data_IF_060945986389
#
_entry.id   IF_060945986389
#
_cell.length_a   1.000
_cell.length_b   1.000
_cell.length_c   1.000
_cell.angle_alpha   90.00
_cell.angle_beta   90.00
_cell.angle_gamma   90.00
#
_symmetry.space_group_name_H-M   'P 1'
#
loop_
_entity.id
_entity.type
_entity.pdbx_description
1 polymer ?
#
# COMPACT_ATOMS: atom_id res chain seq x y z
N UNK A 1 -3.86 56.74 -54.84
CA UNK A 1 -2.57 57.09 -55.14
C UNK A 1 -3.05 59.18 -54.26
N UNK A 2 -2.31 59.08 -53.01
CA UNK A 2 -1.31 58.38 -52.24
C UNK A 2 -2.13 58.38 -50.79
N UNK A 3 -1.75 57.48 -49.81
CA UNK A 3 -0.75 57.67 -48.54
C UNK A 3 -0.67 58.40 -48.04
N UNK A 4 -0.35 58.40 -46.12
CA UNK A 4 0.08 57.49 -45.72
C UNK A 4 -0.70 57.49 -44.17
N UNK A 5 -0.17 56.38 -43.51
CA UNK A 5 0.02 56.64 -41.46
C UNK A 5 -1.15 56.88 -40.52
N UNK A 6 -0.79 55.50 -39.97
CA UNK A 6 -1.55 55.90 -38.20
C UNK A 6 -0.72 56.52 -37.52
N UNK A 7 -1.15 57.13 -36.14
CA UNK A 7 -1.15 56.23 -34.76
C UNK A 7 -2.14 55.94 -34.42
N UNK A 8 -2.24 54.06 -33.71
CA UNK A 8 -2.67 53.86 -32.51
C UNK A 8 -2.65 54.83 -31.39
N UNK A 9 -3.16 54.90 -30.07
CA UNK A 9 -3.30 54.89 -28.99
C UNK A 9 -4.50 54.63 -27.66
N UNK A 10 -4.63 53.54 -27.10
CA UNK A 10 -4.84 53.94 -26.27
C UNK A 10 -6.29 53.93 -25.44
N UNK A 11 -6.77 52.41 -25.76
CA UNK A 11 -8.41 52.28 -24.59
C UNK A 11 -7.86 51.09 -23.81
N UNK A 12 -6.30 51.25 -22.70
CA UNK A 12 -6.42 50.43 -21.63
C UNK A 12 -7.43 51.13 -20.64
N UNK A 13 -8.66 49.85 -20.17
CA UNK A 13 -9.40 49.81 -18.86
C UNK A 13 -9.84 48.75 -19.21
N UNK A 14 -10.32 48.13 -17.83
CA UNK A 14 -11.23 46.77 -18.04
C UNK A 14 -10.64 45.63 -18.17
N UNK A 15 -9.37 44.58 -17.43
CA UNK A 15 -9.22 43.50 -17.62
C UNK A 15 -8.51 42.91 -16.38
N UNK A 16 -8.22 43.89 -15.60
CA UNK A 16 -7.61 43.28 -14.32
C UNK A 16 -8.22 42.98 -13.27
N UNK A 17 -9.65 43.05 -13.31
CA UNK A 17 -10.26 42.53 -12.05
C UNK A 17 -10.81 41.33 -12.30
N UNK A 18 -10.85 40.61 -13.25
CA UNK A 18 -11.55 38.87 -13.36
C UNK A 18 -10.26 38.11 -13.00
N UNK A 19 -9.37 38.38 -13.12
CA UNK A 19 -7.86 37.39 -13.10
C UNK A 19 -7.41 37.26 -11.37
N UNK A 20 -7.92 38.35 -10.19
CA UNK A 20 -7.64 38.26 -8.85
C UNK A 20 -8.52 36.93 -8.23
N UNK A 21 -9.94 36.74 -8.67
CA UNK A 21 -10.74 35.39 -8.63
C UNK A 21 -10.90 34.17 -8.64
N UNK A 22 -10.10 34.34 -9.33
CA UNK A 22 -9.22 32.81 -9.99
C UNK A 22 -8.38 32.19 -9.08
N UNK A 23 -7.56 32.88 -8.50
CA UNK A 23 -6.36 32.30 -7.73
C UNK A 23 -7.22 31.38 -6.37
N UNK A 24 -8.44 31.26 -6.16
CA UNK A 24 -9.01 31.16 -5.34
C UNK A 24 -9.49 29.59 -4.50
N UNK A 25 -8.97 28.53 -5.64
CA UNK A 25 -9.19 27.47 -5.06
C UNK A 25 -7.70 26.21 -5.62
N UNK A 26 -7.10 26.66 -5.59
CA UNK A 26 -5.51 25.65 -5.79
C UNK A 26 -5.30 25.53 -4.11
N UNK A 27 -6.31 24.59 -3.07
CA UNK A 27 -5.95 24.52 -2.09
C UNK A 27 -4.31 24.26 -1.47
N UNK A 28 -3.19 24.76 -1.51
CA UNK A 28 -2.10 24.26 -1.35
C UNK A 28 -2.28 22.76 -0.31
N UNK A 29 -1.52 22.11 -0.60
CA UNK A 29 -1.32 20.70 -0.24
C UNK A 29 -0.94 21.65 1.36
N UNK A 30 -1.71 20.43 2.40
CA UNK A 30 -1.95 21.12 3.76
C UNK A 30 -0.55 20.66 4.30
N UNK A 31 -0.16 20.97 5.24
CA UNK A 31 0.74 20.64 6.21
C UNK A 31 0.63 19.31 6.93
N UNK A 32 1.29 18.60 6.28
CA UNK A 32 1.80 17.34 7.33
C UNK A 32 1.72 17.31 8.91
N UNK A 33 1.51 16.28 9.95
CA UNK A 33 2.27 16.20 11.66
C UNK A 33 3.33 16.16 11.20
N UNK A 34 4.37 16.99 12.25
CA UNK A 34 5.33 16.71 12.83
C UNK A 34 5.26 15.61 13.61
N UNK A 35 5.72 14.26 13.64
CA UNK A 35 5.73 13.59 14.43
C UNK A 35 6.90 13.59 15.92
N UNK A 36 8.08 14.42 15.60
CA UNK A 36 8.92 14.72 16.49
C UNK A 36 8.30 16.01 17.51
N UNK A 37 6.97 16.58 17.47
CA UNK A 37 6.28 17.88 17.52
C UNK A 37 4.83 17.08 18.40
N UNK A 38 4.16 16.29 17.46
CA UNK A 38 3.17 15.66 17.95
C UNK A 38 2.89 14.76 18.91
N UNK A 39 3.96 13.17 18.17
CA UNK A 39 3.88 12.49 19.28
C UNK A 39 4.70 12.26 20.80
N UNK A 40 3.85 11.52 21.83
CA UNK A 40 4.26 12.17 23.19
C UNK A 40 4.99 10.14 23.26
N UNK A 41 5.83 10.08 23.91
CA UNK A 41 5.82 8.75 24.49
C UNK A 41 4.67 8.11 25.19
N UNK A 42 4.30 6.74 24.85
CA UNK A 42 2.86 6.02 25.86
C UNK A 42 4.02 5.26 27.22
N UNK A 43 4.26 6.31 27.80
CA UNK A 43 4.97 4.84 29.35
C UNK A 43 4.11 4.03 29.66
N UNK A 44 2.63 3.96 29.59
CA UNK A 44 2.47 3.29 30.27
C UNK A 44 2.21 1.79 29.11
N UNK A 45 2.25 2.27 27.79
CA UNK A 45 2.16 0.93 26.98
C UNK A 45 3.38 0.37 26.89
N UNK A 46 4.60 1.21 27.06
CA UNK A 46 5.95 0.90 27.46
C UNK A 46 6.05 -0.32 28.50
N UNK A 47 5.41 0.14 29.51
CA UNK A 47 5.79 -0.80 30.99
C UNK A 47 4.82 -2.08 30.85
N UNK A 48 3.26 -1.75 30.17
CA UNK A 48 2.87 -3.15 29.46
C UNK A 48 3.67 -4.07 28.56
N UNK A 49 4.07 -3.94 28.17
CA UNK A 49 5.11 -4.40 26.80
C UNK A 49 6.87 -5.05 27.45
N UNK A 50 6.97 -4.03 28.58
CA UNK A 50 8.18 -4.66 29.03
C UNK A 50 7.63 -5.68 30.59
N UNK A 51 6.53 -5.42 31.16
CA UNK A 51 6.13 -6.71 31.89
C UNK A 51 5.46 -7.60 30.87
N UNK A 52 4.97 -7.90 29.42
CA UNK A 52 4.61 -8.80 28.84
C UNK A 52 6.11 -9.38 28.73
N UNK A 53 7.15 -9.11 28.44
CA UNK A 53 8.36 -9.11 27.78
C UNK A 53 9.14 -10.01 28.92
N UNK A 54 8.87 -9.87 29.91
CA UNK A 54 9.52 -10.42 31.31
C UNK A 54 8.83 -12.11 31.38
N UNK A 55 7.86 -12.27 30.93
CA UNK A 55 6.88 -13.90 30.93
C UNK A 55 6.85 -14.00 28.75
N UNK A 56 7.50 -15.03 28.61
CA UNK A 56 7.70 -15.84 27.29
C UNK A 56 7.63 -16.81 27.18
N UNK A 57 6.67 -17.40 27.60
CA UNK A 57 6.11 -18.94 27.67
C UNK A 57 5.97 -19.46 26.41
N UNK A 58 5.98 -20.68 26.31
CA UNK A 58 5.71 -21.57 25.26
C UNK A 58 4.10 -20.99 24.87
N UNK A 59 3.88 -20.63 23.60
CA UNK A 59 2.43 -21.02 23.47
C UNK A 59 1.91 -22.19 23.18
N UNK A 60 0.10 -22.52 23.95
CA UNK A 60 0.26 -23.96 23.63
C UNK A 60 -1.30 -23.41 23.26
N UNK A 61 -1.94 -24.33 22.04
CA UNK A 61 -3.44 -24.30 22.05
C UNK A 61 -3.89 -25.78 22.10
N UNK A 62 -5.28 -25.81 23.15
CA UNK A 62 -5.48 -26.49 23.79
C UNK A 62 -6.99 -27.01 23.51
N UNK A 63 -7.83 -26.20 23.25
CA UNK A 63 -8.45 -26.03 22.27
C UNK A 63 -8.80 -25.15 21.27
N UNK A 64 -10.06 -25.29 19.85
CA UNK A 64 -10.32 -24.52 18.98
C UNK A 64 -11.87 -24.83 18.99
N UNK A 65 -12.35 -23.37 19.09
CA UNK A 65 -13.78 -23.70 18.44
C UNK A 65 -14.34 -22.32 17.04
N UNK A 66 -15.37 -22.68 16.67
CA UNK A 66 -15.62 -22.42 15.57
C UNK A 66 -17.16 -21.72 15.24
N UNK A 67 -17.48 -20.51 15.78
CA UNK A 67 -18.71 -20.21 15.95
C UNK A 67 -19.36 -20.86 17.08
N UNK A 68 -18.30 -20.50 18.42
CA UNK A 68 -18.76 -21.23 19.58
C UNK A 68 -18.65 -22.68 19.96
N UNK A 69 -18.50 -23.56 18.61
CA UNK A 69 -18.73 -24.89 18.56
C UNK A 69 -16.97 -25.68 18.88
N UNK A 70 -17.20 -26.62 19.84
CA UNK A 70 -15.85 -26.95 20.19
C UNK A 70 -15.49 -27.85 18.73
N UNK A 71 -14.72 -27.61 17.81
CA UNK A 71 -13.93 -28.51 16.42
C UNK A 71 -12.68 -29.07 16.43
N UNK A 72 -12.17 -28.78 17.94
CA UNK A 72 -10.55 -29.45 17.59
C UNK A 72 -10.09 -29.40 19.12
N UNK A 73 -9.31 -30.16 19.80
CA UNK A 73 -8.77 -30.31 20.62
C UNK A 73 -6.90 -30.71 20.93
N UNK A 74 -6.15 -30.21 21.62
CA UNK A 74 -4.66 -31.27 21.65
C UNK A 74 -5.01 -32.23 21.28
N UNK A 75 -3.99 -32.98 20.05
CA UNK A 75 -3.32 -34.47 20.13
C UNK A 75 -4.65 -35.03 19.02
N UNK A 76 -5.60 -34.15 18.76
CA UNK A 76 -6.70 -34.14 17.56
C UNK A 76 -6.01 -34.21 16.56
N UNK A 77 -6.53 -35.37 15.40
CA UNK A 77 -6.08 -35.63 13.91
C UNK A 77 -7.19 -35.14 13.06
N UNK A 78 -8.04 -33.99 13.61
CA UNK A 78 -9.10 -34.09 13.37
C UNK A 78 -8.54 -32.30 12.24
N UNK A 79 -9.49 -31.99 11.02
CA UNK A 79 -8.86 -30.89 10.38
C UNK A 79 -9.98 -30.21 10.51
N UNK A 80 -10.50 -29.12 11.20
CA UNK A 80 -11.87 -28.22 10.98
C UNK A 80 -12.11 -27.58 9.74
N UNK A 81 -13.17 -27.63 9.13
CA UNK A 81 -13.54 -26.58 7.88
C UNK A 81 -13.57 -25.24 8.46
N UNK A 82 -12.72 -24.27 8.20
CA UNK A 82 -13.07 -22.71 8.31
C UNK A 82 -13.56 -22.28 7.02
N UNK A 83 -14.31 -21.19 7.45
CA UNK A 83 -15.08 -20.27 6.18
C UNK A 83 -14.86 -19.36 6.21
N UNK A 84 -14.75 -17.71 5.50
CA UNK A 84 -14.39 -16.98 5.42
C UNK A 84 -15.61 -16.11 6.66
N UNK A 85 -15.18 -15.22 7.81
CA UNK A 85 -16.55 -14.72 8.22
C UNK A 85 -16.49 -15.04 9.78
N UNK A 86 -15.91 -16.84 9.48
CA UNK A 86 -16.17 -17.62 10.98
C UNK A 86 -15.48 -16.71 12.12
N UNK A 87 -15.85 -16.92 13.21
CA UNK A 87 -15.31 -16.65 14.66
C UNK A 87 -14.37 -17.83 14.94
N UNK A 88 -13.44 -17.69 14.92
CA UNK A 88 -12.23 -18.99 15.52
C UNK A 88 -12.49 -18.37 17.29
N UNK A 89 -12.47 -19.41 18.15
CA UNK A 89 -11.41 -19.12 19.35
C UNK A 89 -10.79 -19.95 19.54
N UNK A 90 -9.50 -19.78 19.96
CA UNK A 90 -8.23 -20.65 20.57
C UNK A 90 -7.93 -20.28 22.11
N UNK A 91 -8.56 -21.38 22.78
CA UNK A 91 -8.49 -21.36 24.01
C UNK A 91 -6.62 -22.44 24.40
N UNK A 92 -6.28 -21.98 25.53
CA UNK A 92 -4.94 -22.30 25.70
C UNK A 92 -4.10 -21.33 26.86
N UNK A 93 -2.91 -21.59 26.90
CA UNK A 93 -1.91 -20.62 27.51
C UNK A 93 -0.26 -20.01 26.52
N UNK A 94 0.12 -19.26 27.14
CA UNK A 94 1.50 -18.11 26.72
C UNK A 94 0.80 -17.53 25.03
N UNK A 95 -0.18 -17.42 25.08
CA UNK A 95 -0.95 -16.55 23.69
C UNK A 95 -0.26 -15.11 23.79
N UNK A 96 -0.04 -14.73 25.20
CA UNK A 96 0.72 -13.31 25.29
C UNK A 96 -0.16 -12.28 25.34
N UNK A 97 0.30 -10.70 25.65
CA UNK A 97 -0.85 -9.72 25.95
C UNK A 97 -0.94 -9.40 24.56
N UNK A 98 -1.38 -10.06 23.43
CA UNK A 98 -1.96 -9.37 21.84
C UNK A 98 -1.22 -8.16 21.43
N UNK A 99 -1.97 -7.90 20.14
CA UNK A 99 -1.16 -7.45 18.88
C UNK A 99 -0.46 -6.04 19.34
N UNK A 100 -1.06 -5.54 20.35
CA UNK A 100 -0.69 -3.87 20.51
C UNK A 100 0.49 -3.87 21.59
N UNK A 101 0.31 -5.08 22.54
CA UNK A 101 1.75 -5.49 23.53
C UNK A 101 2.63 -6.10 22.83
N UNK A 102 2.67 -7.03 22.18
CA UNK A 102 3.27 -7.97 21.74
C UNK A 102 3.64 -7.51 19.82
N UNK A 103 4.55 -8.59 19.49
CA UNK A 103 4.31 -8.68 17.53
C UNK A 103 3.81 -10.32 17.68
N UNK A 104 2.30 -10.38 18.12
CA UNK A 104 1.88 -11.01 17.22
C UNK A 104 0.86 -11.12 16.51
N UNK A 105 0.89 -12.33 16.08
CA UNK A 105 0.72 -12.58 14.42
C UNK A 105 -0.30 -14.26 14.11
N UNK A 106 -1.50 -14.05 13.74
CA UNK A 106 -1.97 -15.72 12.95
C UNK A 106 -2.22 -15.52 11.79
N UNK A 107 -1.68 -16.38 11.06
CA UNK A 107 -1.97 -16.99 10.32
C UNK A 107 -2.78 -18.17 9.72
N UNK A 108 -3.49 -18.37 8.35
CA UNK A 108 -4.18 -19.40 8.46
C UNK A 108 -3.48 -19.63 7.14
N UNK A 109 -2.49 -20.63 7.06
CA UNK A 109 -1.59 -20.68 5.93
C UNK A 109 -0.97 -19.53 5.61
N UNK A 110 -1.19 -18.74 3.80
CA UNK A 110 -0.58 -17.39 3.91
C UNK A 110 -1.22 -16.70 4.31
N UNK A 111 -2.79 -16.58 4.66
CA UNK A 111 -3.40 -15.43 4.63
C UNK A 111 -3.32 -15.22 6.15
N UNK A 112 -3.18 -13.38 6.13
CA UNK A 112 -2.97 -13.17 7.23
C UNK A 112 -4.07 -12.49 8.14
N UNK A 113 -4.65 -13.00 9.46
CA UNK A 113 -5.44 -12.02 9.90
C UNK A 113 -5.12 -11.19 10.60
N UNK A 114 -5.60 -10.30 10.55
CA UNK A 114 -5.61 -8.37 10.59
C UNK A 114 -5.44 -8.05 11.70
N UNK A 115 -4.87 -6.76 12.55
CA UNK A 115 -4.31 -6.64 13.74
C UNK A 115 -4.99 -5.79 13.43
N UNK A 116 -4.85 -4.87 13.06
CA UNK A 116 -5.71 -3.44 13.19
C UNK A 116 -6.74 -2.84 11.73
N UNK A 117 -7.57 -2.09 12.11
CA UNK A 117 -8.31 -1.49 11.59
C UNK A 117 -7.55 -0.82 10.28
N UNK A 118 -8.00 -1.37 9.56
CA UNK A 118 -7.25 -0.41 7.72
C UNK A 118 -8.04 0.80 7.74
N UNK A 119 -7.90 1.94 7.26
CA UNK A 119 -8.39 3.20 6.51
C UNK A 119 -8.11 3.37 5.05
N UNK A 120 -8.79 3.80 4.14
CA UNK A 120 -8.20 4.24 2.77
C UNK A 120 -8.86 5.74 3.10
N UNK A 121 -8.14 6.92 2.80
CA UNK A 121 -8.88 8.05 2.22
C UNK A 121 -9.04 8.35 1.53
N UNK A 122 -9.13 9.64 1.17
CA UNK A 122 -9.58 10.43 -0.30
C UNK A 122 -8.56 10.89 -0.49
N UNK A 123 -7.94 10.63 -1.69
CA UNK A 123 -6.44 11.07 -1.97
C UNK A 123 -6.67 12.43 -3.30
N UNK A 124 -5.44 13.83 -2.54
CA UNK A 124 -6.13 14.27 -3.70
C UNK A 124 -4.46 14.72 -3.92
N UNK A 125 -4.03 15.04 -5.22
CA UNK A 125 -3.13 16.11 -5.76
C UNK A 125 -3.28 17.35 -6.15
N UNK A 126 -1.93 17.94 -4.97
CA UNK A 126 -2.23 19.74 -5.23
C UNK A 126 -0.99 19.59 -6.52
N UNK A 127 -1.63 19.72 -7.69
CA UNK A 127 -1.11 20.23 -8.87
C UNK A 127 0.73 20.74 -8.83
N UNK A 128 0.61 22.12 -8.09
CA UNK A 128 1.72 23.06 -7.78
C UNK A 128 2.42 23.22 -7.10
N UNK A 129 1.68 22.30 -5.69
CA UNK A 129 3.26 21.52 -4.77
C UNK A 129 3.70 20.56 -5.16
N UNK A 130 3.25 20.04 -6.62
CA UNK A 130 3.47 18.32 -6.83
C UNK A 130 3.34 17.27 -6.02
N UNK A 131 2.21 17.58 -4.86
CA UNK A 131 2.04 16.61 -3.08
C UNK A 131 1.22 15.41 -3.39
N UNK A 132 1.31 14.53 -3.26
CA UNK A 132 0.25 14.12 -3.00
C UNK A 132 -0.08 13.61 -1.66
N UNK A 133 -1.71 13.68 -1.05
CA UNK A 133 -2.07 13.93 0.03
C UNK A 133 -3.81 13.35 0.33
N UNK A 134 -4.01 12.92 1.83
CA UNK A 134 -5.05 12.26 2.11
C UNK A 134 -5.71 13.00 3.04
N UNK A 135 -6.64 13.63 2.60
CA UNK A 135 -8.17 13.87 3.61
C UNK A 135 -8.76 13.38 4.31
N UNK A 136 -9.59 14.23 5.13
CA UNK A 136 -10.26 13.02 6.32
C UNK A 136 -11.00 12.36 5.92
N UNK A 137 -11.45 12.44 4.64
CA UNK A 137 -12.85 12.08 3.98
C UNK A 137 -12.59 9.96 3.89
N UNK A 138 -13.15 9.41 4.46
CA UNK A 138 -12.96 8.04 4.69
C UNK A 138 -14.00 7.66 2.73
N UNK A 139 -12.88 6.82 2.20
CA UNK A 139 -13.58 6.28 1.22
C UNK A 139 -13.93 4.63 1.32
N UNK A 140 -12.83 3.76 1.66
CA UNK A 140 -13.33 2.05 2.47
C UNK A 140 -12.79 2.03 4.06
N UNK A 141 -12.72 1.21 4.39
CA UNK A 141 -12.49 0.56 5.86
C UNK A 141 -12.61 -0.78 5.61
N UNK A 142 -11.77 -1.42 6.41
CA UNK A 142 -11.56 -3.06 6.60
C UNK A 142 -11.51 -3.21 8.46
N UNK A 143 -12.52 -3.23 9.15
CA UNK A 143 -12.33 -3.86 10.45
C UNK A 143 -11.21 -5.06 10.32
N UNK A 144 -10.39 -4.74 11.71
CA UNK A 144 -9.59 -6.13 12.17
C UNK A 144 -10.46 -7.28 12.00
N UNK A 145 -9.44 -8.62 12.14
CA UNK A 145 -10.27 -9.87 12.27
C UNK A 145 -9.63 -9.72 14.09
N UNK A 146 -8.72 -9.62 14.21
CA UNK A 146 -8.59 -9.92 16.00
C UNK A 146 -9.68 -9.04 16.35
N UNK A 147 -10.58 -9.79 16.97
CA UNK A 147 -11.44 -9.64 17.88
C UNK A 147 -11.05 -9.44 19.64
N UNK A 148 -10.42 -10.40 20.28
CA UNK A 148 -9.64 -10.14 21.72
C UNK A 148 -8.41 -11.29 21.59
N UNK A 149 -7.84 -10.39 22.33
CA UNK A 149 -6.86 -11.42 22.82
C UNK A 149 -6.28 -11.46 24.27
N UNK A 150 -6.33 -12.25 24.78
CA UNK A 150 -5.37 -12.79 25.94
C UNK A 150 -4.57 -13.80 26.37
N UNK A 151 -4.07 -13.94 27.20
CA UNK A 151 -2.50 -15.10 27.18
C UNK A 151 -3.57 -16.76 27.31
N UNK A 152 -4.66 -16.43 27.48
CA UNK A 152 -5.06 -18.00 27.49
C UNK A 152 -6.79 -18.07 26.46
N UNK A 153 -6.60 -16.85 26.05
CA UNK A 153 -7.69 -17.20 24.99
C UNK A 153 -7.75 -16.23 23.67
N UNK A 154 -7.83 -16.55 22.62
CA UNK A 154 -7.46 -15.35 21.19
C UNK A 154 -8.63 -15.84 20.83
N UNK A 155 -9.64 -14.47 20.33
CA UNK A 155 -10.71 -14.59 19.42
C UNK A 155 -10.37 -13.90 18.14
N UNK A 156 -10.80 -14.65 16.68
CA UNK A 156 -10.41 -13.99 15.36
C UNK A 156 -11.25 -14.21 14.36
N UNK A 157 -11.58 -13.54 13.33
CA UNK A 157 -12.47 -13.57 11.97
C UNK A 157 -11.70 -13.87 11.06
N UNK A 158 -12.04 -15.37 10.59
CA UNK A 158 -11.76 -16.01 9.19
C UNK A 158 -11.35 -14.92 8.25
N UNK A 159 -10.42 -14.14 7.72
CA UNK A 159 -10.22 -13.58 6.70
C UNK A 159 -10.52 -13.77 5.34
N UNK A 160 -11.70 -13.26 4.76
CA UNK A 160 -11.85 -13.18 3.03
C UNK A 160 -11.17 -13.46 2.44
N UNK A 161 -9.77 -13.12 2.63
CA UNK A 161 -9.10 -14.06 1.45
C UNK A 161 -8.07 -15.17 2.02
N UNK A 162 -8.50 -16.25 2.94
CA UNK A 162 -7.95 -17.06 3.54
C UNK A 162 -8.16 -18.14 2.32
N UNK A 163 -7.40 -19.01 2.10
CA UNK A 163 -7.81 -19.86 0.82
C UNK A 163 -7.29 -21.49 1.59
N UNK A 164 -6.41 -21.63 2.36
CA UNK A 164 -5.69 -23.15 2.69
C UNK A 164 -4.39 -23.07 3.70
N UNK A 165 -4.53 -23.88 4.44
CA UNK A 165 -3.27 -23.95 5.08
C UNK A 165 -3.65 -24.34 6.47
N UNK A 166 -2.29 -24.46 7.34
CA UNK A 166 -2.57 -24.45 8.87
C UNK A 166 -3.03 -23.27 9.54
N UNK A 167 -3.52 -23.48 10.37
CA UNK A 167 -3.56 -22.21 11.52
C UNK A 167 -2.65 -22.14 12.19
N UNK A 168 -1.74 -20.80 12.49
CA UNK A 168 -0.59 -20.57 13.55
C UNK A 168 -1.09 -19.57 13.89
N UNK A 169 -0.44 -19.19 15.51
CA UNK A 169 -0.32 -18.55 16.20
C UNK A 169 1.43 -18.07 16.68
N UNK A 170 1.75 -16.94 16.29
CA UNK A 170 3.10 -16.91 17.01
C UNK A 170 2.75 -15.49 17.64
N UNK A 171 4.01 -15.19 18.99
CA UNK A 171 4.29 -14.32 19.66
C UNK A 171 6.01 -14.20 19.26
N UNK A 172 5.77 -12.69 19.30
CA UNK A 172 7.17 -12.36 19.68
C UNK A 172 7.11 -10.83 20.82
N UNK A 173 7.89 -10.72 21.39
CA UNK A 173 8.04 -9.84 22.46
C UNK A 173 8.40 -8.42 21.82
N UNK A 174 8.09 -7.29 22.23
CA UNK A 174 8.40 -5.77 22.11
C UNK A 174 9.42 -5.77 23.59
N UNK A 175 10.50 -5.54 23.21
CA UNK A 175 11.24 -5.19 24.40
C UNK A 175 12.47 -3.83 24.71
N UNK A 176 11.71 -3.12 24.03
CA UNK A 176 11.92 -1.38 23.74
C UNK A 176 11.89 -0.81 23.00
N UNK A 177 12.32 0.16 22.93
CA UNK A 177 12.02 0.71 21.41
C UNK A 177 13.70 1.36 20.42
N UNK A 178 13.82 1.67 19.59
CA UNK A 178 14.86 2.13 18.86
C UNK A 178 15.08 3.63 19.25
N UNK A 179 16.50 4.11 18.92
CA UNK A 179 16.76 5.18 19.42
C UNK A 179 16.42 6.03 18.18
N UNK A 180 15.65 7.46 18.28
CA UNK A 180 16.09 8.37 17.23
C UNK A 180 17.49 8.53 17.04
N UNK A 181 17.58 9.47 15.75
CA UNK A 181 18.68 9.78 15.19
C UNK A 181 18.64 10.80 15.63
N UNK A 182 17.25 11.81 15.39
CA UNK A 182 17.32 13.36 15.98
C UNK A 182 17.53 13.52 16.68
N UNK A 183 16.92 13.23 17.86
CA UNK A 183 16.94 13.18 19.36
C UNK A 183 17.64 12.04 20.04
N UNK A 184 19.05 11.77 20.00
CA UNK A 184 19.66 11.17 21.30
C UNK A 184 19.21 10.96 22.14
N UNK A 185 19.05 9.99 22.67
CA UNK A 185 19.05 9.14 23.83
C UNK A 185 17.04 8.96 24.08
N UNK A 186 16.59 9.54 23.49
CA UNK A 186 15.32 9.55 22.70
C UNK A 186 14.14 7.98 22.30
N UNK A 187 13.94 8.03 22.60
CA UNK A 187 12.62 6.98 21.65
C UNK A 187 12.03 7.39 19.97
N UNK A 188 12.43 6.75 19.11
CA UNK A 188 12.01 6.77 17.75
C UNK A 188 10.31 6.74 17.51
N UNK A 189 9.63 7.99 17.60
CA UNK A 189 8.00 8.02 17.81
C UNK A 189 8.20 8.33 16.61
N UNK A 190 6.45 7.28 15.94
CA UNK A 190 6.25 7.41 14.63
C UNK A 190 4.73 7.94 15.06
N UNK A 191 3.72 8.78 13.86
CA UNK A 191 2.39 8.50 13.44
C UNK A 191 2.17 7.22 13.02
N UNK A 192 1.03 6.93 13.61
CA UNK A 192 0.51 5.69 12.49
C UNK A 192 0.75 5.95 11.02
N UNK A 193 1.04 5.43 10.56
CA UNK A 193 1.00 5.51 9.06
C UNK A 193 0.05 5.93 8.16
N UNK A 194 -1.00 5.30 8.73
CA UNK A 194 -2.79 5.45 7.90
C UNK A 194 -3.09 7.21 8.25
N UNK A 195 -2.51 7.79 9.13
CA UNK A 195 -3.02 8.55 9.61
C UNK A 195 -1.79 9.77 9.22
N UNK A 196 -0.66 9.61 9.15
CA UNK A 196 0.29 10.37 8.96
C UNK A 196 0.79 10.77 7.49
N UNK A 197 -0.26 10.71 6.46
CA UNK A 197 -1.05 11.25 5.37
C UNK A 197 -1.95 12.41 5.50
N UNK A 198 -2.09 12.16 6.66
CA UNK A 198 -3.61 13.61 6.67
C UNK A 198 -3.30 14.41 7.20
N UNK A 199 -4.17 15.69 6.64
CA UNK A 199 -3.93 16.96 7.65
C UNK A 199 -4.37 17.01 8.64
N UNK A 200 -3.11 17.41 9.67
CA UNK A 200 -3.22 17.94 11.19
C UNK A 200 -4.24 17.19 11.94
N UNK A 201 -3.96 15.53 11.67
CA UNK A 201 -4.62 15.51 13.05
C UNK A 201 -4.70 15.77 14.25
N UNK A 202 -6.23 15.95 15.08
CA UNK A 202 -6.17 16.51 16.18
C UNK A 202 -5.10 16.31 17.37
N UNK A 203 -5.51 14.00 17.29
CA UNK A 203 -4.66 13.60 18.28
C UNK A 203 -4.51 12.37 17.25
N UNK A 204 -3.00 12.20 16.23
CA UNK A 204 -2.41 11.06 15.76
C UNK A 204 -2.48 10.17 16.85
N UNK A 205 -2.90 8.97 16.32
CA UNK A 205 -2.16 7.67 17.30
C UNK A 205 -0.96 7.93 17.01
N UNK A 206 -0.35 7.79 18.38
CA UNK A 206 1.63 7.41 18.14
C UNK A 206 2.00 6.57 18.53
N UNK A 207 2.86 5.85 17.92
CA UNK A 207 3.58 4.67 19.02
C UNK A 207 5.43 4.98 18.97
N UNK A 208 6.50 3.96 19.35
CA UNK A 208 7.61 3.66 19.01
C UNK A 208 7.76 2.56 18.09
N UNK A 209 8.98 3.07 17.18
CA UNK A 209 9.63 1.76 16.36
C UNK A 209 10.25 0.90 17.41
N UNK A 210 9.47 -0.48 17.51
CA UNK A 210 10.06 -1.37 18.68
C UNK A 210 11.19 -2.28 18.37
N UNK A 211 12.04 -2.13 19.44
CA UNK A 211 12.86 -3.29 19.14
C UNK A 211 12.03 -4.45 19.96
N UNK A 212 12.14 -6.09 19.38
CA UNK A 212 11.84 -7.10 19.08
C UNK A 212 12.83 -8.06 19.51
N UNK A 213 12.53 -9.11 20.55
CA UNK A 213 13.33 -10.20 21.09
C UNK A 213 13.22 -10.98 20.12
N UNK A 214 14.84 -11.30 20.27
CA UNK A 214 15.78 -12.31 18.94
C UNK A 214 14.65 -13.94 18.59
N UNK A 215 13.96 -14.08 20.04
CA UNK A 215 13.44 -15.12 19.98
C UNK A 215 11.39 -14.88 19.51
N UNK A 216 10.82 -16.02 18.53
CA UNK A 216 9.92 -15.75 18.72
C UNK A 216 9.15 -17.06 18.64
N UNK A 217 7.98 -17.37 19.76
CA UNK A 217 7.31 -18.46 19.81
C UNK A 217 6.20 -18.64 18.96
N UNK A 218 5.41 -19.86 19.22
CA UNK A 218 4.58 -20.22 18.30
C UNK A 218 3.43 -21.56 18.89
N UNK A 219 2.80 -21.64 18.61
CA UNK A 219 1.74 -23.12 18.72
C UNK A 219 2.38 -23.64 17.70
N UNK A 220 2.10 -24.99 18.21
CA UNK A 220 2.34 -26.24 17.10
C UNK A 220 0.69 -26.07 15.90
N UNK A 221 1.34 -25.82 14.59
CA UNK A 221 0.23 -25.44 13.86
C UNK A 221 -0.81 -26.45 13.83
N UNK A 222 -2.14 -25.76 14.17
CA UNK A 222 -3.61 -26.58 13.97
C UNK A 222 -3.52 -26.88 12.19
N UNK A 223 -4.01 -28.38 11.78
CA UNK A 223 -4.09 -28.32 10.67
C UNK A 223 -5.68 -27.73 10.50
N UNK A 224 -5.82 -27.15 9.30
CA UNK A 224 -7.93 -26.97 9.06
C UNK A 224 -7.77 -26.88 7.61
N UNK A 225 -8.96 -27.53 7.11
CA UNK A 225 -9.56 -27.01 5.67
C UNK A 225 -9.81 -25.26 5.65
N UNK A 226 -10.02 -24.96 4.47
CA UNK A 226 -10.08 -23.63 4.38
C UNK A 226 -11.74 -23.71 3.00
N UNK A 227 -12.66 -23.42 3.13
CA UNK A 227 -13.93 -23.64 2.43
C UNK A 227 -13.89 -22.11 1.95
N UNK A 228 -13.57 -21.44 0.49
CA UNK A 228 -13.81 -20.29 0.60
C UNK A 228 -13.77 -20.11 -1.15
N UNK A 229 -15.09 -20.53 -1.81
CA UNK A 229 -15.88 -20.60 -2.76
C UNK A 229 -14.99 -19.43 -3.57
N UNK A 230 -15.10 -17.76 -3.23
CA UNK A 230 -15.10 -16.48 -3.59
C UNK A 230 -13.50 -16.33 -3.75
N UNK A 231 -12.61 -17.66 -3.73
CA UNK A 231 -11.07 -16.68 -3.30
C UNK A 231 -10.58 -16.90 -4.63
N UNK A 232 -10.90 -17.98 -6.14
CA UNK A 232 -10.54 -17.59 -7.08
C UNK A 232 -10.56 -16.43 -7.57
N UNK A 233 -12.36 -15.66 -7.78
CA UNK A 233 -12.47 -14.41 -8.17
C UNK A 233 -11.64 -13.60 -7.65
N UNK A 234 -11.41 -13.60 -6.49
CA UNK A 234 -11.01 -12.46 -5.62
C UNK A 234 -9.19 -12.78 -5.85
N UNK A 235 -8.35 -13.30 -5.97
CA UNK A 235 -7.39 -13.90 -6.61
C UNK A 235 -7.21 -13.22 -8.15
N UNK A 236 -8.23 -13.76 -8.91
CA UNK A 236 -8.01 -13.23 -10.53
C UNK A 236 -7.94 -11.42 -10.50
N UNK A 237 -8.74 -10.90 -9.65
CA UNK A 237 -8.51 -9.37 -9.56
C UNK A 237 -7.55 -8.76 -8.94
N UNK A 238 -7.26 -9.27 -7.70
CA UNK A 238 -6.00 -8.89 -6.92
C UNK A 238 -4.77 -8.85 -7.79
N UNK A 239 -5.01 -10.08 -8.57
CA UNK A 239 -3.48 -9.94 -9.46
C UNK A 239 -3.85 -8.99 -10.84
N UNK A 240 -4.64 -9.03 -10.81
CA UNK A 240 -5.60 -7.84 -12.15
C UNK A 240 -4.83 -6.28 -11.65
N UNK A 241 -5.36 -6.05 -10.25
CA UNK A 241 -5.15 -4.73 -9.70
C UNK A 241 -3.59 -4.76 -9.87
N UNK A 242 -2.84 -5.34 -9.20
CA UNK A 242 -1.46 -5.95 -8.73
C UNK A 242 -0.41 -5.31 -10.11
N UNK A 243 -0.79 -6.36 -10.77
CA UNK A 243 0.03 -6.12 -12.18
C UNK A 243 -0.13 -5.52 -13.17
N UNK A 244 -1.71 -4.52 -13.32
CA UNK A 244 -2.04 -3.69 -14.46
C UNK A 244 -2.57 -2.60 -13.81
N UNK A 245 -2.75 -2.27 -12.83
CA UNK A 245 -2.90 -1.09 -13.09
C UNK A 245 -2.91 -0.09 -12.03
N UNK A 246 -2.88 0.95 -13.21
CA UNK A 246 -1.87 2.04 -12.61
C UNK A 246 -2.43 3.20 -11.87
N UNK A 247 -2.26 3.51 -10.64
CA UNK A 247 -3.14 4.39 -9.23
C UNK A 247 -2.95 5.73 -10.03
N UNK A 248 -3.38 6.04 -11.21
CA UNK A 248 -3.70 7.43 -11.79
C UNK A 248 -2.37 8.09 -11.97
N UNK A 249 -1.22 7.56 -11.48
CA UNK A 249 0.06 7.86 -11.95
C UNK A 249 0.55 8.63 -13.10
N UNK A 250 -0.16 7.75 -14.04
CA UNK A 250 0.87 8.21 -15.58
C UNK A 250 0.09 9.42 -16.05
N UNK A 251 -1.29 10.02 -15.85
CA UNK A 251 -1.75 11.39 -15.83
C UNK A 251 -0.83 12.38 -14.87
N UNK A 252 -0.65 12.06 -13.89
CA UNK A 252 0.55 12.93 -12.70
C UNK A 252 2.00 13.29 -13.70
N UNK A 253 2.36 12.12 -13.80
CA UNK A 253 3.63 12.16 -14.53
C UNK A 253 3.55 12.88 -15.74
N UNK A 254 2.42 12.91 -16.73
CA UNK A 254 2.61 12.94 -17.72
C UNK A 254 1.96 14.94 -17.65
N UNK A 255 1.72 15.12 -16.48
CA UNK A 255 1.57 16.82 -16.45
C UNK A 255 2.78 17.23 -16.18
N UNK A 256 3.43 16.87 -15.12
CA UNK A 256 4.70 17.17 -14.97
C UNK A 256 6.01 16.87 -15.87
N UNK A 257 5.52 16.67 -17.36
CA UNK A 257 6.29 16.33 -18.25
C UNK A 257 7.05 15.36 -18.15
N UNK A 258 7.01 14.53 -17.32
CA UNK A 258 7.76 13.16 -17.45
C UNK A 258 7.34 12.05 -18.19
N UNK A 259 8.33 12.19 -19.73
CA UNK A 259 8.19 11.55 -20.95
C UNK A 259 8.54 9.95 -20.79
N UNK A 260 7.79 8.85 -20.26
CA UNK A 260 8.00 7.67 -20.11
C UNK A 260 8.39 7.26 -21.32
N UNK A 261 7.41 7.26 -22.42
CA UNK A 261 8.08 6.93 -24.03
C UNK A 261 9.27 7.04 -24.54
N UNK A 262 9.98 8.42 -23.99
CA UNK A 262 10.99 9.00 -24.24
C UNK A 262 12.07 7.70 -23.47
N UNK A 263 12.19 7.57 -22.02
CA UNK A 263 12.67 6.76 -21.05
C UNK A 263 12.83 5.47 -21.46
N UNK A 264 11.46 5.16 -21.48
CA UNK A 264 11.92 3.39 -22.24
C UNK A 264 12.09 3.20 -23.67
N UNK A 265 12.96 4.57 -24.54
CA UNK A 265 13.27 4.31 -25.90
C UNK A 265 14.66 4.90 -25.55
N UNK A 266 15.01 5.23 -24.50
CA UNK A 266 16.81 5.60 -24.69
C UNK A 266 16.94 7.13 -25.26
N UNK A 267 15.98 7.71 -25.37
CA UNK A 267 15.86 9.44 -25.72
C UNK A 267 15.73 10.39 -24.58
N UNK A 268 15.98 10.19 -23.10
CA UNK A 268 15.88 10.84 -21.98
C UNK A 268 17.54 11.21 -21.43
N UNK A 269 17.82 12.27 -21.50
CA UNK A 269 19.14 12.19 -20.58
C UNK A 269 18.80 12.41 -19.50
N UNK A 270 19.49 11.66 -17.96
CA UNK A 270 19.51 11.44 -16.60
C UNK A 270 19.62 13.07 -16.16
N UNK A 271 18.97 13.96 -15.58
CA UNK A 271 19.06 15.21 -15.18
C UNK A 271 20.76 15.45 -14.16
N UNK A 272 21.01 14.19 -13.23
CA UNK A 272 21.96 13.85 -12.01
C UNK A 272 23.13 13.28 -12.89
N UNK A 273 23.07 12.50 -13.86
CA UNK A 273 24.26 11.77 -14.59
C UNK A 273 24.72 12.05 -15.67
N UNK A 274 23.73 12.96 -16.71
CA UNK A 274 23.99 13.42 -17.49
C UNK A 274 24.03 12.64 -18.71
N UNK A 275 23.91 11.27 -18.63
CA UNK A 275 23.94 10.26 -19.18
C UNK A 275 22.71 9.64 -20.12
N UNK A 276 22.22 8.19 -21.00
CA UNK A 276 21.00 8.08 -21.75
C UNK A 276 20.54 7.37 -19.67
N UNK A 277 18.80 7.95 -19.93
CA UNK A 277 18.15 7.39 -18.76
C UNK A 277 18.12 6.10 -19.15
N UNK A 278 18.49 5.07 -18.35
CA UNK A 278 18.53 3.69 -17.90
C UNK A 278 17.63 3.19 -16.93
N UNK A 279 16.46 2.99 -17.71
CA UNK A 279 15.12 2.08 -17.02
C UNK A 279 15.22 1.38 -15.59
N UNK A 280 16.37 0.55 -16.24
CA UNK A 280 16.71 -0.85 -15.08
C UNK A 280 17.20 -0.03 -14.29
N UNK A 281 17.91 0.69 -14.04
CA UNK A 281 19.07 1.72 -13.36
C UNK A 281 17.89 2.52 -12.20
N UNK A 282 17.76 3.66 -12.95
CA UNK A 282 16.94 4.72 -12.87
C UNK A 282 15.63 4.16 -12.03
N UNK A 283 14.27 3.43 -12.38
CA UNK A 283 13.62 2.85 -11.73
C UNK A 283 13.15 1.12 -11.31
N UNK A 284 14.49 0.33 -11.59
CA UNK A 284 13.74 -1.25 -11.31
C UNK A 284 13.13 -1.13 -12.63
N UNK A 285 12.86 -0.79 -13.69
CA UNK A 285 12.14 -1.40 -15.06
C UNK A 285 13.19 -2.79 -15.76
N UNK A 286 11.94 -3.76 -15.46
CA UNK A 286 12.60 -4.38 -16.55
C UNK A 286 11.86 -5.00 -17.82
N UNK A 287 12.07 -5.66 -18.71
CA UNK A 287 11.43 -5.62 -19.93
C UNK A 287 10.50 -7.04 -19.92
N UNK A 288 9.05 -7.01 -19.59
CA UNK A 288 8.35 -7.74 -19.66
C UNK A 288 8.71 -9.09 -20.19
N UNK A 289 8.16 -10.20 -20.26
CA UNK A 289 9.06 -11.59 -20.89
C UNK A 289 8.06 -12.66 -20.73
N UNK A 290 7.29 -12.77 -21.38
CA UNK A 290 6.46 -13.90 -21.65
C UNK A 290 6.67 -15.54 -20.68
N UNK A 291 5.99 -15.85 -19.48
CA UNK A 291 7.17 -16.53 -18.86
C UNK A 291 7.18 -16.35 -17.45
N UNK A 292 8.34 -15.40 -17.57
CA UNK A 292 9.07 -14.45 -16.74
C UNK A 292 7.91 -13.68 -15.47
N UNK A 293 6.84 -13.13 -16.40
CA UNK A 293 5.91 -12.76 -15.50
C UNK A 293 4.48 -12.83 -15.85
N UNK A 294 3.27 -12.86 -14.92
CA UNK A 294 1.82 -13.08 -15.36
C UNK A 294 1.44 -12.75 -16.22
N UNK A 295 0.03 -13.45 -17.76
CA UNK A 295 -0.54 -12.80 -18.22
C UNK A 295 -0.99 -11.29 -18.54
N UNK A 296 -1.50 -11.00 -16.75
CA UNK A 296 -2.34 -9.76 -16.66
C UNK A 296 -0.86 -8.51 -16.76
N UNK A 297 0.13 -8.89 -16.71
CA UNK A 297 1.57 -7.75 -16.47
C UNK A 297 1.72 -7.12 -18.15
N UNK A 298 0.84 -8.19 -19.13
CA UNK A 298 1.21 -8.05 -20.85
C UNK A 298 -0.12 -8.26 -21.07
N UNK A 299 -1.28 -8.54 -21.25
CA UNK A 299 -2.75 -8.62 -21.81
C UNK A 299 -3.08 -7.43 -21.22
N UNK A 300 -3.70 -6.92 -21.99
CA UNK A 300 -5.01 -5.17 -21.92
C UNK A 300 -5.86 -5.91 -20.88
N UNK A 301 -5.96 -5.28 -19.61
CA UNK A 301 -7.18 -5.49 -18.79
C UNK A 301 -7.67 -4.07 -18.64
N UNK A 302 -8.83 -4.59 -18.95
CA UNK A 302 -10.34 -3.06 -18.66
C UNK A 302 -10.89 -3.11 -17.54
N UNK A 303 -11.16 -2.16 -16.42
CA UNK A 303 -11.36 -2.19 -15.07
C UNK A 303 -12.78 -1.47 -15.18
N UNK A 304 -13.84 -1.79 -14.64
CA UNK A 304 -15.08 -1.26 -14.31
C UNK A 304 -15.68 -1.38 -13.13
N UNK A 305 -15.79 -0.40 -12.00
CA UNK A 305 -14.64 0.70 -11.94
C UNK A 305 -13.38 0.26 -11.54
N UNK A 306 -12.70 2.17 -12.44
CA UNK A 306 -10.98 1.48 -11.38
C UNK A 306 -11.13 1.52 -9.79
N UNK A 307 -10.18 0.51 -9.71
CA UNK A 307 -9.86 0.49 -8.42
C UNK A 307 -9.46 1.58 -7.10
N UNK A 308 -9.50 2.97 -8.05
CA UNK A 308 -9.22 3.76 -7.72
C UNK A 308 -9.54 4.84 -8.38
N UNK A 309 -9.88 6.04 -8.33
CA UNK A 309 -10.19 7.68 -9.23
C UNK A 309 -8.71 8.02 -9.21
N UNK A 310 -8.81 8.93 -10.32
CA UNK A 310 -7.32 9.35 -10.05
C UNK A 310 -7.85 10.89 -9.68
N UNK A 311 -6.44 10.86 -8.40
CA UNK A 311 -6.54 12.38 -7.60
C UNK A 311 -6.50 13.80 -8.24
N UNK A 312 -6.85 13.51 -9.69
CA UNK A 312 -6.04 14.99 -10.28
C UNK A 312 -7.83 15.53 -10.62
N UNK A 313 -7.81 16.80 -9.74
CA UNK A 313 -9.64 17.22 -9.49
C UNK A 313 -10.09 17.55 -11.04
N UNK A 314 -11.24 17.51 -11.31
CA UNK A 314 -11.92 17.71 -12.34
C UNK A 314 -11.97 19.30 -12.69
N UNK A 315 -11.29 19.89 -11.80
CA UNK A 315 -12.06 21.93 -11.98
C UNK A 315 -11.02 22.21 -13.18
N UNK A 316 -10.07 22.37 -14.22
CA UNK A 316 -9.26 22.05 -14.81
C UNK A 316 -9.44 21.10 -16.31
N UNK A 317 -10.52 20.68 -15.99
CA UNK A 317 -10.57 19.51 -16.85
C UNK A 317 -10.97 19.86 -18.88
N UNK A 318 -10.45 19.63 -19.79
CA UNK A 318 -10.94 20.00 -20.72
C UNK A 318 -12.07 18.68 -20.88
N UNK A 319 -12.03 17.43 -20.19
CA UNK A 319 -12.82 16.18 -20.13
C UNK A 319 -13.23 15.90 -18.50
N UNK A 320 -14.69 15.12 -18.18
CA UNK A 320 -14.58 14.83 -17.24
C UNK A 320 -13.75 13.48 -16.44
N UNK A 321 -13.03 13.52 -15.82
CA UNK A 321 -12.22 12.27 -15.42
C UNK A 321 -12.73 10.64 -15.83
N UNK A 322 -11.71 9.89 -16.06
CA UNK A 322 -12.70 8.74 -16.58
C UNK A 322 -12.66 7.47 -14.87
N UNK A 323 -13.47 6.90 -14.84
CA UNK A 323 -14.12 5.95 -13.50
C UNK A 323 -14.00 4.48 -14.46
N UNK A 324 -13.64 4.01 -15.39
CA UNK A 324 -13.37 2.81 -15.99
C UNK A 324 -12.50 2.82 -17.10
N UNK A 325 -11.74 2.28 -17.62
CA UNK A 325 -11.34 1.90 -18.90
C UNK A 325 -10.09 0.84 -19.24
N UNK A 326 -9.61 0.78 -20.07
CA UNK A 326 -8.35 -0.05 -20.45
C UNK A 326 -6.87 0.45 -19.64
N UNK A 327 -5.88 -0.69 -19.58
CA UNK A 327 -4.71 -0.70 -19.32
C UNK A 327 -4.15 -1.46 -20.29
N UNK A 328 -2.78 -1.01 -20.79
CA UNK A 328 -2.07 -2.33 -21.79
C UNK A 328 -0.83 -2.18 -21.31
N UNK A 329 0.55 -3.21 -21.64
CA UNK A 329 1.83 -2.87 -21.37
C UNK A 329 2.33 -2.23 -22.51
N UNK A 330 3.21 -1.55 -21.43
CA UNK A 330 4.20 -0.06 -21.98
C UNK A 330 5.83 -1.08 -22.62
N UNK A 331 5.97 -2.70 -22.06
CA UNK A 331 7.04 -3.35 -22.89
C UNK A 331 7.79 -3.70 -21.16
N UNK A 332 7.08 -2.90 -19.99
CA UNK A 332 8.22 -3.04 -19.34
C UNK A 332 7.42 -3.19 -17.61
N UNK A 333 7.65 -4.12 -17.22
CA UNK A 333 7.25 -4.86 -15.76
C UNK A 333 6.96 -3.62 -14.82
N UNK A 334 5.34 -3.56 -14.51
CA UNK A 334 4.68 -2.58 -13.62
C UNK A 334 4.82 -1.07 -14.05
N UNK A 335 5.04 -1.14 -15.31
CA UNK A 335 4.73 0.19 -15.98
C UNK A 335 3.45 -0.22 -16.89
N UNK A 336 2.60 0.54 -17.22
CA UNK A 336 1.47 0.41 -17.94
C UNK A 336 0.95 1.69 -18.51
N UNK A 337 0.66 1.48 -19.81
CA UNK A 337 -0.59 2.48 -20.35
C UNK A 337 -1.95 2.35 -19.53
N UNK A 338 -2.45 3.69 -19.35
CA UNK A 338 -3.88 3.80 -18.36
C UNK A 338 -4.40 4.72 -19.32
N UNK A 339 -5.67 4.27 -19.76
CA UNK A 339 -6.84 5.07 -20.22
C UNK A 339 -7.28 5.97 -19.12
N UNK A 340 -7.21 7.73 -19.48
CA UNK A 340 -7.39 8.41 -18.53
C UNK A 340 -7.95 9.81 -19.06
N UNK A 341 -8.33 10.87 -18.22
CA UNK A 341 -8.35 12.16 -18.92
C UNK A 341 -7.72 13.41 -18.41
N UNK A 342 -6.05 13.41 -19.25
CA UNK A 342 -5.56 14.66 -18.66
C UNK A 342 -6.35 16.03 -18.57
N UNK A 343 -6.14 17.04 -17.72
CA UNK A 343 -6.73 18.35 -17.99
C UNK A 343 -6.32 19.27 -18.76
N UNK A 344 -5.17 19.56 -19.39
CA UNK A 344 -5.18 20.14 -20.39
C UNK A 344 -4.99 19.06 -21.82
N UNK A 345 -4.97 17.99 -22.10
CA UNK A 345 -4.89 17.21 -23.23
C UNK A 345 -6.08 16.45 -23.60
N UNK A 346 -6.64 16.60 -22.65
CA UNK A 346 -8.66 15.93 -23.13
C UNK A 346 -8.03 14.11 -22.83
N UNK A 347 -8.68 13.11 -23.24
CA UNK A 347 -8.71 11.90 -23.55
C UNK A 347 -7.50 11.20 -24.30
N UNK A 348 -7.23 10.06 -23.38
CA UNK A 348 -5.72 9.83 -23.61
C UNK A 348 -5.46 8.44 -22.86
N UNK A 349 -4.05 7.55 -22.95
CA UNK A 349 -3.37 6.99 -21.87
C UNK A 349 -2.50 7.10 -21.88
N UNK A 350 -1.46 6.79 -20.91
CA UNK A 350 -0.33 7.52 -20.36
C UNK A 350 0.52 6.45 -19.18
N UNK A 351 1.69 5.90 -19.49
CA UNK A 351 2.51 5.35 -18.73
C UNK A 351 2.24 6.01 -17.32
N UNK A 352 2.01 4.96 -16.48
CA UNK A 352 2.18 5.29 -15.08
C UNK A 352 2.84 3.76 -14.45
N UNK A 353 3.10 3.88 -13.16
CA UNK A 353 3.88 2.82 -12.16
C UNK A 353 2.45 2.24 -11.64
N UNK A 354 2.56 0.87 -11.53
CA UNK A 354 1.32 -0.05 -10.39
C UNK A 354 2.65 -0.88 -9.35
N UNK A 355 1.48 -1.92 -8.62
CA UNK A 355 2.32 -2.45 -7.63
C UNK A 355 3.64 -3.41 -7.92
N UNK A 356 3.81 -3.87 -9.50
CA UNK A 356 4.79 -4.50 -9.45
C UNK A 356 6.18 -3.57 -9.88
N UNK A 357 5.93 -2.69 -10.06
CA UNK A 357 6.83 -1.47 -10.35
C UNK A 357 8.10 -1.75 -8.95
N UNK A 358 7.30 -1.32 -7.88
CA UNK A 358 7.73 -1.24 -6.35
C UNK A 358 7.92 -2.25 -6.08
N UNK A 359 6.87 -3.54 -5.92
CA UNK A 359 6.68 -5.18 -4.92
C UNK A 359 7.27 -6.19 -6.39
N UNK A 360 7.88 -5.78 -7.18
CA UNK A 360 8.23 -6.91 -8.49
C UNK A 360 9.69 -6.71 -8.15
N UNK A 361 10.09 -8.68 -8.00
CA UNK A 361 11.58 -8.81 -7.64
C UNK A 361 11.83 -9.49 -8.79
N UNK A 362 12.94 -8.76 -9.69
CA UNK A 362 13.75 -10.31 -10.78
C UNK A 362 14.77 -11.36 -9.94
N UNK A 363 13.77 -12.28 -10.12
CA UNK A 363 15.00 -13.55 -9.22
C UNK A 363 15.60 -14.38 -10.37
N UNK A 364 16.42 -15.03 -10.85
CA UNK A 364 16.88 -16.09 -11.61
C UNK A 364 17.42 -17.04 -10.58
N UNK A 365 17.50 -18.49 -10.88
CA UNK A 365 17.22 -19.45 -10.31
C UNK A 365 17.60 -20.90 -10.70
N UNK A 366 18.20 -21.60 -10.35
CA UNK A 366 18.42 -22.95 -10.72
C UNK A 366 17.71 -24.12 -10.51
N UNK A 367 16.98 -25.01 -11.32
CA UNK A 367 16.27 -25.58 -10.63
C UNK A 367 16.13 -26.87 -12.03
N UNK A 368 16.95 -28.20 -11.03
CA UNK A 368 17.68 -29.37 -11.91
C UNK A 368 17.98 -28.42 -13.05
N UNK A 369 18.75 -28.87 -14.38
CA UNK A 369 19.63 -28.26 -15.03
C UNK A 369 19.05 -27.56 -15.57
N UNK A 370 17.51 -25.99 -15.93
CA UNK A 370 17.50 -25.36 -16.12
C UNK A 370 17.05 -23.85 -15.57
N UNK A 371 18.02 -23.07 -16.10
CA UNK A 371 17.64 -21.54 -15.18
C UNK A 371 16.44 -20.63 -15.52
N UNK A 372 16.08 -20.50 -14.27
CA UNK A 372 14.41 -20.04 -14.09
C UNK A 372 14.75 -18.93 -13.84
N UNK A 373 13.98 -17.65 -14.36
CA UNK A 373 14.15 -16.00 -14.48
C UNK A 373 12.54 -15.46 -13.88
N UNK A 374 12.18 -15.21 -13.07
CA UNK A 374 11.05 -14.84 -13.01
C UNK A 374 11.13 -13.23 -11.75
N UNK A 375 9.96 -12.84 -12.52
CA UNK A 375 9.56 -11.33 -11.43
C UNK A 375 8.62 -11.48 -10.28
N UNK A 376 9.09 -12.04 -9.23
CA UNK A 376 8.25 -12.66 -8.00
C UNK A 376 6.86 -11.45 -7.89
N UNK A 377 5.98 -11.13 -7.33
CA UNK A 377 5.08 -10.55 -6.38
C UNK A 377 5.60 -10.10 -5.01
N UNK A 378 5.63 -8.84 -4.38
CA UNK A 378 5.21 -8.83 -3.19
C UNK A 378 6.44 -8.13 -2.05
N UNK A 379 7.91 -8.73 -2.31
CA UNK A 379 9.41 -8.51 -2.01
C UNK A 379 9.70 -7.22 -2.73
N UNK A 380 10.02 -6.61 -1.97
CA UNK A 380 10.45 -4.64 -2.55
C UNK A 380 11.48 -5.02 -3.96
N UNK A 381 11.21 -4.20 -4.63
CA UNK A 381 12.21 -4.16 -5.73
C UNK A 381 13.28 -3.25 -5.24
N UNK A 382 14.39 -3.86 -5.50
CA UNK A 382 15.57 -2.90 -4.63
C UNK A 382 16.25 -2.04 -5.30
N UNK A 383 15.69 -1.73 -6.66
CA UNK A 383 16.31 -1.05 -7.71
C UNK A 383 15.13 0.12 -7.84
N UNK A 384 13.60 -0.04 -7.18
CA UNK A 384 12.87 0.90 -7.66
C UNK A 384 13.10 2.34 -6.83
N UNK A 385 13.17 3.12 -7.04
CA UNK A 385 13.11 4.82 -6.88
C UNK A 385 12.16 5.61 -7.01
N UNK A 386 11.96 6.67 -5.97
CA UNK A 386 11.44 7.95 -6.36
C UNK A 386 11.73 9.06 -6.48
N UNK A 387 13.31 8.94 -6.82
CA UNK A 387 14.52 9.99 -6.91
C UNK A 387 14.22 10.98 -7.99
N UNK A 388 13.69 10.45 -8.96
CA UNK A 388 13.39 11.26 -10.43
C UNK A 388 12.41 11.75 -10.61
#
# INVERSE_FOLDING_TARGET
MPLFRLPIHARALSVASAVATLCGLAQAAPNFPDQDVVCGLNTAREQQRLASAQNFAQPVAQQMLVNGALVWTAGSTAAPTLRPGDTVTLIGTGFGAGTDIDFSKIMIGNSRVLETDLVMYEQKLDILASANYETGKVRSSWPKDVLSWTDTRVEFRVPPHASKGPLKLQVQKRIGAVASLKKPGQPHLVIDPQQSRLEAPANPNCDVVSLLSDEAKAITPINVAVNNASFADMLKLGRQIFWSYDYGLGVAHKFKNLDWDKIFQGKTTDPYTRKVADPALLFGAYKTVAGQVPAEAIDNVFFDPYPQESPIPGFLLVNKQLTAGNTSNSGWVGYRYAESSHPLLGKGKWIGFNCASCHGYKISYSKGSSNITKVFPGPPNPQWTQRW
#
